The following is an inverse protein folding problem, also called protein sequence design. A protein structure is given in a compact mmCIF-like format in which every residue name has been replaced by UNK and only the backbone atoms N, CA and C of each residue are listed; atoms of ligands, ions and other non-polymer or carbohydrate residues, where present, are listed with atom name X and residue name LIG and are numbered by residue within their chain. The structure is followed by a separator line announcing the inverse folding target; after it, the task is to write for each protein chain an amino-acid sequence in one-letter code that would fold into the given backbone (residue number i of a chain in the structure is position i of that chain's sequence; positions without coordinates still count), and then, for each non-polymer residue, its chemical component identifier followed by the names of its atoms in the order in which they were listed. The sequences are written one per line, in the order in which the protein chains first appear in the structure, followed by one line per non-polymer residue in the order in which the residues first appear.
data_IF_180712593417
#
_entry.id   IF_180712593417
#
_cell.length_a   1.000
_cell.length_b   1.000
_cell.length_c   1.000
_cell.angle_alpha   90.00
_cell.angle_beta   90.00
_cell.angle_gamma   90.00
#
_symmetry.space_group_name_H-M   'P 1'
#
loop_
_entity.id
_entity.type
_entity.pdbx_description
1 polymer ?
#
# COMPACT_ATOMS: atom_id res chain seq x y z
N UNK A 1 -19.13 24.45 6.57
CA UNK A 1 -19.62 23.89 4.98
C UNK A 1 -18.59 24.15 3.62
N UNK A 2 -18.59 25.61 3.77
CA UNK A 2 -17.68 26.01 2.26
C UNK A 2 -16.42 25.54 2.33
N UNK A 3 -15.97 25.99 3.78
CA UNK A 3 -14.03 25.34 3.28
C UNK A 3 -13.35 24.45 2.89
N UNK A 4 -14.47 22.91 2.92
CA UNK A 4 -14.27 21.61 2.94
C UNK A 4 -14.84 21.28 1.58
N UNK A 5 -15.57 22.05 0.75
CA UNK A 5 -15.95 22.17 -0.59
C UNK A 5 -14.71 22.48 -1.42
N UNK A 6 -13.73 23.16 -0.91
CA UNK A 6 -13.10 24.32 -1.76
C UNK A 6 -11.67 23.44 -1.36
N UNK A 7 -11.35 22.78 -0.15
CA UNK A 7 -10.19 22.05 -0.38
C UNK A 7 -10.22 20.85 -1.23
N UNK A 8 -11.88 19.85 -0.96
CA UNK A 8 -11.81 18.79 -1.75
C UNK A 8 -11.67 19.15 -3.11
N UNK A 9 -12.39 20.28 -3.93
CA UNK A 9 -11.71 20.64 -5.26
C UNK A 9 -10.49 20.74 -5.80
N UNK A 10 -9.35 21.42 -4.51
CA UNK A 10 -8.34 21.71 -4.90
C UNK A 10 -7.64 20.04 -4.42
N UNK A 11 -7.62 19.47 -4.04
CA UNK A 11 -7.19 17.86 -3.84
C UNK A 11 -7.84 17.04 -4.97
N UNK A 12 -8.51 17.25 -5.56
CA UNK A 12 -9.67 16.47 -6.52
C UNK A 12 -8.36 17.06 -8.05
N UNK A 13 -8.51 18.49 -7.93
CA UNK A 13 -7.64 18.88 -9.22
C UNK A 13 -5.74 18.49 -9.53
N UNK A 14 -5.84 18.23 -8.35
CA UNK A 14 -4.31 17.80 -8.34
C UNK A 14 -3.88 16.01 -8.79
N UNK A 15 -5.07 15.53 -8.20
CA UNK A 15 -4.56 14.29 -8.24
C UNK A 15 -5.14 13.30 -9.56
N UNK A 16 -5.79 14.73 -10.64
CA UNK A 16 -6.08 13.95 -11.47
C UNK A 16 -4.95 14.38 -12.54
N UNK A 17 -3.74 14.90 -12.08
CA UNK A 17 -2.90 15.14 -12.95
C UNK A 17 -1.83 14.70 -13.56
N UNK A 18 -1.63 13.97 -14.63
CA UNK A 18 -0.35 12.97 -14.88
C UNK A 18 0.38 12.80 -14.08
N UNK A 19 1.19 14.12 -13.14
CA UNK A 19 2.36 13.73 -12.53
C UNK A 19 2.07 13.45 -11.55
N UNK A 20 0.56 12.96 -11.10
CA UNK A 20 0.49 11.96 -9.99
C UNK A 20 0.79 10.68 -10.23
N UNK A 21 0.83 10.35 -11.14
CA UNK A 21 0.87 8.66 -11.80
C UNK A 21 2.42 8.48 -11.37
N UNK A 22 3.50 9.21 -11.55
CA UNK A 22 4.52 8.95 -10.89
C UNK A 22 4.79 8.90 -9.39
N UNK A 23 5.66 8.09 -9.12
CA UNK A 23 6.60 7.91 -7.90
C UNK A 23 7.11 8.67 -7.17
N UNK A 24 6.65 9.95 -7.00
CA UNK A 24 7.52 11.18 -6.51
C UNK A 24 7.02 11.57 -5.40
N UNK A 25 7.37 11.84 -4.39
CA UNK A 25 7.06 12.01 -3.08
C UNK A 25 8.25 12.49 -2.25
N UNK A 26 7.96 13.72 -1.58
CA UNK A 26 9.28 14.10 -1.44
C UNK A 26 9.68 14.30 0.13
N UNK A 27 8.65 13.53 0.93
CA UNK A 27 8.70 13.04 2.50
C UNK A 27 8.93 11.73 2.59
N UNK A 28 10.11 10.88 2.28
CA UNK A 28 9.66 9.46 2.49
C UNK A 28 10.13 9.04 3.97
N UNK A 29 9.73 9.97 4.62
CA UNK A 29 9.86 9.70 6.13
C UNK A 29 7.89 9.18 6.89
N UNK A 30 7.20 10.06 6.20
CA UNK A 30 6.06 9.11 6.70
C UNK A 30 5.08 7.57 6.12
N UNK A 31 6.01 7.05 5.55
CA UNK A 31 5.95 5.59 5.16
C UNK A 31 6.11 4.74 6.54
N UNK A 32 6.98 5.58 7.17
CA UNK A 32 7.92 4.81 8.50
C UNK A 32 7.10 5.06 9.72
N UNK A 33 6.36 6.52 9.79
CA UNK A 33 5.89 7.10 10.93
C UNK A 33 4.29 6.54 11.26
N UNK A 34 4.34 6.79 12.02
CA UNK A 34 2.53 7.04 12.71
C UNK A 34 2.19 8.24 13.41
N UNK A 35 0.93 8.90 12.91
CA UNK A 35 0.62 10.36 13.96
C UNK A 35 0.12 9.92 15.30
N UNK A 36 -0.35 8.75 15.14
CA UNK A 36 -1.72 7.83 16.51
C UNK A 36 -0.80 7.44 17.37
N UNK A 37 0.35 7.16 17.37
CA UNK A 37 1.17 6.18 18.22
C UNK A 37 2.68 6.51 18.28
N UNK A 38 3.26 5.99 19.64
CA UNK A 38 4.75 6.40 19.37
C UNK A 38 5.39 4.88 18.46
N UNK A 39 6.56 5.92 18.17
CA UNK A 39 7.19 4.32 17.03
C UNK A 39 7.12 3.05 17.59
N UNK A 40 7.84 2.97 18.90
CA UNK A 40 8.19 1.59 19.33
C UNK A 40 6.56 0.90 19.46
N UNK A 41 5.65 1.23 19.66
CA UNK A 41 3.63 0.60 19.48
C UNK A 41 3.37 0.32 18.08
N UNK A 42 4.25 1.10 17.41
CA UNK A 42 4.39 1.40 15.62
C UNK A 42 4.42 -0.12 15.24
N UNK A 43 5.94 -0.28 15.44
CA UNK A 43 6.47 -1.20 15.61
C UNK A 43 5.89 -2.59 15.60
N UNK A 44 5.43 -2.52 16.94
CA UNK A 44 5.21 -3.67 18.08
C UNK A 44 3.23 -4.15 17.02
N UNK A 45 3.05 -3.11 16.77
CA UNK A 45 1.73 -3.73 15.85
C UNK A 45 1.93 -4.22 14.11
N UNK A 46 2.98 -3.71 13.95
CA UNK A 46 3.40 -3.84 12.87
C UNK A 46 3.51 -5.22 12.61
N UNK A 47 4.75 -5.50 13.63
CA UNK A 47 5.29 -6.80 13.90
C UNK A 47 4.08 -8.12 14.12
N UNK A 48 3.28 -7.86 14.53
CA UNK A 48 1.96 -8.70 15.07
C UNK A 48 1.80 -8.88 13.56
N UNK A 49 0.74 -8.13 12.58
CA UNK A 49 0.57 -8.10 11.45
C UNK A 49 1.31 -9.18 10.53
N UNK A 50 2.39 -8.48 10.18
CA UNK A 50 3.73 -8.95 9.44
C UNK A 50 3.82 -11.09 10.09
N UNK A 51 3.57 -11.51 11.16
CA UNK A 51 3.33 -12.18 12.02
C UNK A 51 2.24 -13.55 11.43
N UNK A 52 1.02 -12.18 11.63
CA UNK A 52 -0.33 -13.68 10.98
C UNK A 52 -0.11 -13.73 9.24
N UNK A 53 0.34 -12.32 8.35
CA UNK A 53 0.61 -12.53 7.15
C UNK A 53 1.18 -13.47 6.61
N UNK A 54 2.29 -14.07 7.60
CA UNK A 54 3.46 -14.76 6.92
C UNK A 54 2.83 -16.34 7.32
N UNK A 55 2.20 -16.54 8.83
CA UNK A 55 1.40 -17.59 8.81
C UNK A 55 0.43 -18.00 7.82
N UNK A 56 -0.54 -16.96 7.18
CA UNK A 56 -1.47 -17.31 6.17
C UNK A 56 -0.82 -17.45 4.24
N UNK A 57 0.38 -17.00 4.52
CA UNK A 57 1.01 -17.37 3.42
C UNK A 57 1.77 -18.89 3.24
N UNK A 58 2.27 -18.92 4.36
CA UNK A 58 2.85 -20.20 4.49
C UNK A 58 2.08 -21.31 4.60
N UNK A 59 0.92 -21.15 4.89
CA UNK A 59 -0.21 -22.41 5.33
C UNK A 59 -0.64 -22.39 3.88
N UNK A 60 -1.07 -21.50 3.06
CA UNK A 60 -1.66 -21.02 1.60
C UNK A 60 -0.97 -22.25 0.67
N UNK A 61 0.76 -22.33 0.87
CA UNK A 61 1.45 -22.87 0.22
C UNK A 61 1.56 -24.15 0.45
N UNK A 62 1.37 -24.77 1.90
CA UNK A 62 1.45 -25.93 2.26
C UNK A 62 0.08 -26.80 1.52
N UNK A 63 -0.98 -25.77 1.57
CA UNK A 63 -2.30 -26.29 1.09
C UNK A 63 -2.37 -26.72 -0.36
N UNK A 64 -1.94 -26.06 -1.25
CA UNK A 64 -1.74 -26.46 -2.63
C UNK A 64 -0.39 -26.73 -3.47
N UNK A 65 -0.93 -27.63 -4.64
CA UNK A 65 0.63 -28.27 -5.13
C UNK A 65 1.45 -26.98 -5.70
N UNK A 66 2.08 -27.00 -5.85
CA UNK A 66 2.96 -25.78 -6.17
C UNK A 66 3.03 -25.36 -7.56
N UNK A 67 2.92 -25.76 -8.51
CA UNK A 67 2.26 -25.12 -9.44
C UNK A 67 0.51 -24.89 -9.84
N UNK A 68 -0.10 -25.28 -8.97
CA UNK A 68 -1.39 -25.04 -8.43
C UNK A 68 -2.12 -23.51 -7.99
N UNK A 69 -0.74 -23.63 -7.08
CA UNK A 69 -1.00 -22.44 -6.28
C UNK A 69 -0.29 -20.81 -6.70
N UNK A 70 0.06 -21.05 -8.03
CA UNK A 70 0.41 -20.06 -8.89
C UNK A 70 -0.25 -19.38 -9.88
N UNK A 71 -1.92 -20.25 -9.99
CA UNK A 71 -3.23 -20.58 -10.68
C UNK A 71 -3.61 -19.03 -10.08
N UNK A 72 -3.57 -19.34 -8.67
CA UNK A 72 -4.74 -18.52 -7.64
C UNK A 72 -4.40 -17.24 -7.52
N UNK A 73 -5.65 -16.36 -7.81
CA UNK A 73 -5.38 -14.88 -7.45
C UNK A 73 -5.28 -14.76 -6.35
N UNK A 74 -5.77 -15.57 -5.45
CA UNK A 74 -5.77 -15.29 -3.87
C UNK A 74 -4.42 -15.72 -3.67
N UNK A 75 -3.57 -16.21 -3.68
CA UNK A 75 -2.17 -16.65 -3.20
C UNK A 75 -1.45 -15.64 -3.90
N UNK A 76 -1.58 -14.83 -4.64
CA UNK A 76 -0.92 -13.91 -5.35
C UNK A 76 -0.81 -12.79 -4.48
N UNK A 77 -2.39 -12.16 -4.26
CA UNK A 77 -2.73 -11.50 -3.14
C UNK A 77 -2.09 -11.44 -1.79
N UNK A 78 -2.34 -12.43 -0.87
CA UNK A 78 -2.07 -13.36 -0.02
C UNK A 78 -0.06 -13.00 -0.43
N UNK A 79 0.68 -13.25 -0.78
CA UNK A 79 2.08 -12.99 -1.18
C UNK A 79 2.58 -11.97 -1.23
N UNK A 80 1.81 -10.99 -1.71
CA UNK A 80 1.98 -9.27 -2.17
C UNK A 80 2.11 -8.86 -0.59
N UNK A 81 0.70 -9.09 -0.09
CA UNK A 81 0.35 -8.35 1.32
C UNK A 81 1.35 -8.87 2.16
N UNK A 82 1.77 -10.58 2.31
CA UNK A 82 3.01 -10.61 2.98
C UNK A 82 4.33 -9.89 2.67
N UNK A 83 4.64 -9.87 1.59
CA UNK A 83 6.05 -9.27 1.06
C UNK A 83 5.80 -7.64 1.59
N UNK A 84 4.82 -6.32 1.43
CA UNK A 84 4.67 -5.60 1.40
C UNK A 84 4.42 -5.44 3.01
N UNK A 85 3.83 -6.37 4.04
CA UNK A 85 4.05 -6.12 5.64
C UNK A 85 5.53 -6.44 6.03
N UNK A 86 6.20 -7.30 5.37
CA UNK A 86 7.58 -7.78 5.59
C UNK A 86 8.72 -6.21 5.18
N UNK A 87 8.07 -5.47 4.31
CA UNK A 87 9.02 -4.32 4.34
C UNK A 87 8.94 -3.45 5.05
N UNK A 88 7.21 -3.35 5.04
CA UNK A 88 6.79 -1.99 6.04
C UNK A 88 7.56 -2.02 7.11
N UNK A 89 7.67 -3.58 7.82
CA UNK A 89 8.19 -3.87 9.74
C UNK A 89 9.48 -3.54 9.44
N UNK A 90 10.10 -3.95 8.45
CA UNK A 90 11.87 -3.87 8.49
C UNK A 90 12.23 -2.56 8.10
N UNK A 91 11.69 -1.61 7.16
CA UNK A 91 11.68 -0.37 7.07
C UNK A 91 11.96 0.65 8.42
N UNK A 92 11.14 0.65 9.33
CA UNK A 92 10.97 1.28 10.84
C UNK A 92 12.22 0.95 11.73
N UNK A 93 12.43 -0.76 11.64
CA UNK A 93 13.27 -1.03 12.43
C UNK A 93 14.75 -0.67 11.64
N UNK A 94 15.28 -0.65 10.67
CA UNK A 94 16.59 -0.37 10.18
C UNK A 94 16.58 1.56 10.11
N UNK A 95 15.66 1.83 10.77
CA UNK A 95 15.77 3.52 10.88
C UNK A 95 16.12 3.62 12.30
N UNK A 96 15.25 2.91 13.17
CA UNK A 96 15.65 2.89 14.38
C UNK A 96 16.68 2.46 14.83
N UNK A 97 17.20 1.74 14.30
CA UNK A 97 18.52 0.57 14.87
C UNK A 97 20.04 1.99 13.99
N UNK A 98 19.47 2.41 12.97
CA UNK A 98 20.31 3.81 12.61
C UNK A 98 20.34 4.58 13.56
N UNK A 99 19.61 5.34 13.51
CA UNK A 99 19.55 6.61 14.63
C UNK A 99 20.19 5.75 15.61
N UNK A 100 20.05 4.76 16.60
CA UNK A 100 21.12 4.36 17.84
C UNK A 100 22.28 4.20 17.54
N UNK A 101 22.77 3.97 16.51
CA UNK A 101 23.94 3.64 16.23
C UNK A 101 24.78 4.92 15.80
N UNK A 102 24.06 6.10 15.25
CA UNK A 102 24.31 7.16 15.19
C UNK A 102 24.78 8.00 16.23
N UNK A 103 23.71 7.85 16.92
CA UNK A 103 23.65 8.17 18.58
C UNK A 103 24.91 7.70 19.03
N UNK A 104 25.29 6.38 19.51
CA UNK A 104 26.27 5.47 19.97
C UNK A 104 27.77 6.13 19.34
N UNK A 105 27.61 6.39 18.41
CA UNK A 105 29.27 7.00 17.18
C UNK A 105 29.24 8.57 17.55
N UNK A 106 28.13 9.10 18.23
CA UNK A 106 28.51 10.61 18.71
C UNK A 106 28.80 10.61 20.10
N UNK A 107 28.80 9.67 20.61
CA UNK A 107 28.96 9.65 22.26
C UNK A 107 30.77 9.39 22.36
N UNK A 108 31.65 9.43 21.46
CA UNK A 108 32.80 9.21 21.75
C UNK A 108 33.81 9.04 20.44
N UNK A 109 34.80 10.76 20.60
CA UNK A 109 34.97 11.84 21.11
C UNK A 109 34.56 12.89 20.66
N UNK A 110 34.20 14.36 21.18
CA UNK A 110 34.63 15.07 21.14
C UNK A 110 34.08 16.23 21.80
N UNK A 111 34.80 16.61 23.46
CA UNK A 111 34.41 17.82 24.16
C UNK A 111 35.34 18.86 23.08
N UNK A 112 34.78 19.24 22.09
CA UNK A 112 35.06 21.02 21.78
C UNK A 112 34.26 21.68 20.98
N UNK A 113 33.85 22.57 21.72
CA UNK A 113 33.17 23.63 21.46
C UNK A 113 32.65 24.49 20.30
N UNK A 114 31.38 24.72 19.95
CA UNK A 114 30.97 25.96 19.67
C UNK A 114 29.72 25.10 18.08
N UNK A 115 28.69 25.71 18.41
CA UNK A 115 28.28 26.66 17.23
C UNK A 115 26.46 26.11 17.33
N UNK A 116 25.65 26.55 18.13
CA UNK A 116 24.32 27.37 17.09
C UNK A 116 22.98 26.20 16.57
N UNK A 117 21.72 26.56 17.11
CA UNK A 117 20.78 26.31 16.34
C UNK A 117 20.13 24.75 16.31
N UNK A 118 19.47 24.70 17.56
CA UNK A 118 18.41 23.35 17.66
C UNK A 118 17.56 24.20 18.28
N UNK A 119 16.46 24.69 17.65
CA UNK A 119 14.98 25.22 17.86
C UNK A 119 15.27 25.54 16.89
N UNK A 120 13.54 25.30 15.91
CA UNK A 120 12.20 25.61 14.68
C UNK A 120 12.90 24.66 13.59
N UNK A 121 13.07 23.75 13.48
CA UNK A 121 12.52 23.15 12.22
C UNK A 121 11.28 21.68 12.03
N UNK A 122 10.64 21.62 13.24
CA UNK A 122 9.85 20.47 13.33
C UNK A 122 8.39 21.22 13.03
N UNK A 123 8.25 22.55 13.14
CA UNK A 123 6.84 22.57 12.61
C UNK A 123 6.84 23.31 11.30
N UNK A 124 8.18 23.50 10.02
CA UNK A 124 7.79 24.03 8.92
C UNK A 124 8.16 22.83 8.16
N UNK A 125 8.03 21.65 8.42
CA UNK A 125 7.30 20.65 7.65
C UNK A 125 6.27 20.31 6.87
N UNK A 126 4.97 20.77 8.27
CA UNK A 126 3.94 20.38 7.82
C UNK A 126 3.21 21.63 6.77
N UNK A 127 3.69 23.01 7.38
CA UNK A 127 3.83 23.91 6.26
C UNK A 127 3.78 23.43 4.80
N UNK A 128 4.76 22.78 4.51
CA UNK A 128 5.53 21.83 3.08
C UNK A 128 4.53 21.39 2.71
N UNK A 129 3.80 20.42 3.01
CA UNK A 129 2.25 19.94 2.89
C UNK A 129 1.38 21.03 1.81
N UNK A 130 1.24 22.27 2.27
CA UNK A 130 0.52 23.48 1.91
C UNK A 130 0.94 24.27 0.95
N UNK A 131 1.82 24.63 1.09
CA UNK A 131 2.86 25.33 -0.10
C UNK A 131 2.76 24.92 -1.38
N UNK A 132 3.19 23.86 -1.49
CA UNK A 132 3.66 23.35 -2.92
C UNK A 132 2.39 23.52 -4.16
N UNK A 133 1.38 24.62 -3.84
CA UNK A 133 0.30 24.80 -5.21
C UNK A 133 0.07 26.48 -4.55
N UNK A 134 0.71 27.47 -4.21
CA UNK A 134 0.58 28.90 -4.37
C UNK A 134 1.20 29.06 -5.74
N UNK A 135 0.98 29.68 -6.71
CA UNK A 135 1.94 29.46 -8.14
C UNK A 135 2.27 30.66 -7.74
N UNK A 136 4.25 30.68 -8.08
CA UNK A 136 5.05 31.37 -8.39
C UNK A 136 5.56 32.89 -8.08
N UNK A 137 6.75 33.20 -8.95
CA UNK A 137 7.47 34.49 -8.10
C UNK A 137 8.23 35.17 -7.25
N UNK A 138 8.83 34.27 -6.63
CA UNK A 138 10.01 35.12 -6.39
C UNK A 138 11.57 33.98 -6.30
N UNK A 139 12.67 34.11 -6.60
CA UNK A 139 13.98 33.87 -6.58
C UNK A 139 14.34 33.51 -5.39
N UNK A 140 13.76 32.39 -4.57
CA UNK A 140 15.20 31.56 -4.01
C UNK A 140 15.63 30.30 -4.32
N UNK A 141 16.47 30.09 -5.33
CA UNK A 141 17.07 29.09 -5.64
C UNK A 141 17.47 28.20 -4.24
N UNK A 142 16.61 27.59 -3.65
CA UNK A 142 17.31 26.54 -2.64
C UNK A 142 17.40 24.83 -3.78
N UNK A 143 18.39 24.51 -2.77
CA UNK A 143 19.30 23.74 -3.73
C UNK A 143 17.95 22.61 -4.09
N UNK A 144 17.85 21.82 -5.47
CA UNK A 144 16.88 21.03 -5.91
C UNK A 144 17.04 19.98 -5.14
N UNK A 145 17.04 19.43 -3.89
CA UNK A 145 16.89 18.57 -3.51
C UNK A 145 16.55 17.07 -4.30
N UNK A 146 17.04 16.48 -4.98
CA UNK A 146 16.17 15.56 -5.96
C UNK A 146 15.23 14.62 -5.30
N UNK A 147 14.13 15.07 -5.68
CA UNK A 147 12.66 14.54 -5.24
C UNK A 147 12.56 13.05 -5.68
N UNK A 148 13.72 12.08 -5.89
CA UNK A 148 13.74 10.94 -6.24
C UNK A 148 13.37 9.95 -4.78
N UNK A 149 12.85 9.77 -4.86
CA UNK A 149 11.56 8.53 -3.56
C UNK A 149 13.04 7.36 -3.62
N UNK A 150 13.68 7.40 -2.43
CA UNK A 150 14.73 5.92 -2.63
C UNK A 150 13.64 4.57 -2.85
N UNK A 151 14.44 3.94 -4.24
CA UNK A 151 13.72 2.76 -4.55
C UNK A 151 13.14 1.85 -3.40
N UNK A 152 13.73 1.40 -2.41
CA UNK A 152 12.48 0.66 -1.58
C UNK A 152 11.53 1.39 -1.25
N UNK A 153 11.61 2.60 -0.76
CA UNK A 153 9.82 3.52 -0.20
C UNK A 153 9.26 3.30 -1.84
N UNK A 154 9.64 3.34 -3.27
CA UNK A 154 8.57 3.70 -3.94
C UNK A 154 8.16 1.79 -4.24
N UNK A 155 9.08 0.90 -4.10
CA UNK A 155 8.53 -0.64 -4.02
C UNK A 155 7.37 -0.75 -3.04
N UNK A 156 7.89 -0.43 -1.95
CA UNK A 156 6.68 -0.12 -0.68
C UNK A 156 5.46 0.10 -1.26
N UNK A 157 5.32 1.30 -1.63
CA UNK A 157 4.52 2.45 -2.22
C UNK A 157 3.50 1.63 -3.50
N UNK A 158 4.28 0.96 -4.46
CA UNK A 158 3.21 0.02 -5.02
C UNK A 158 3.16 -1.05 -4.80
N UNK A 159 3.73 -1.63 -3.74
CA UNK A 159 3.17 -2.72 -2.73
C UNK A 159 2.06 -2.79 -2.14
N UNK A 160 1.45 -1.36 -1.44
CA UNK A 160 0.64 -0.88 -1.01
C UNK A 160 -0.47 -0.68 -1.94
N UNK A 161 -0.63 -0.51 -3.04
CA UNK A 161 -1.37 -0.08 -3.89
C UNK A 161 -1.70 -1.15 -4.32
N UNK A 162 -0.83 -2.51 -4.82
CA UNK A 162 -1.32 -3.63 -5.68
C UNK A 162 -2.47 -4.51 -4.27
N UNK A 163 -1.89 -4.29 -3.13
CA UNK A 163 -2.38 -5.12 -2.21
C UNK A 163 -3.55 -4.36 -1.74
N UNK A 164 -3.78 -3.31 -1.72
CA UNK A 164 -5.03 -2.58 -1.10
C UNK A 164 -5.89 -2.82 -2.30
N UNK A 165 -5.67 -3.07 -3.33
CA UNK A 165 -6.33 -3.46 -4.11
C UNK A 165 -7.44 -4.74 -4.42
N UNK A 166 -6.02 -5.72 -4.58
CA UNK A 166 -6.17 -6.84 -5.41
C UNK A 166 -6.71 -7.97 -4.19
N UNK A 167 -6.77 -7.62 -2.73
CA UNK A 167 -7.17 -8.49 -1.78
C UNK A 167 -8.72 -8.40 -1.55
N UNK A 168 -8.96 -7.09 -1.82
CA UNK A 168 -10.64 -6.77 -1.66
C UNK A 168 -11.41 -7.08 -3.07
N UNK A 169 -10.84 -7.06 -4.18
CA UNK A 169 -11.54 -8.11 -4.92
C UNK A 169 -11.39 -9.48 -5.28
N UNK A 170 -10.02 -9.85 -4.64
CA UNK A 170 -10.30 -11.02 -4.10
C UNK A 170 -11.64 -11.90 -3.06
N UNK A 171 -11.67 -11.19 -2.02
CA UNK A 171 -12.96 -10.97 -0.77
C UNK A 171 -14.16 -11.21 -1.61
N UNK A 172 -14.40 -10.33 -2.75
CA UNK A 172 -15.90 -10.30 -3.80
C UNK A 172 -15.94 -11.73 -4.29
N UNK A 173 -14.51 -11.97 -4.96
CA UNK A 173 -14.87 -12.84 -5.85
C UNK A 173 -15.04 -14.15 -4.97
N UNK A 174 -14.69 -14.44 -4.11
CA UNK A 174 -14.48 -15.36 -2.86
C UNK A 174 -16.04 -15.60 -2.42
N UNK A 175 -16.64 -14.38 -2.53
CA UNK A 175 -17.88 -14.81 -1.82
C UNK A 175 -18.60 -14.56 -2.69
N UNK A 176 -18.99 -14.25 -3.91
CA UNK A 176 -19.77 -14.52 -5.03
C UNK A 176 -19.78 -15.65 -5.86
N UNK A 177 -18.65 -16.04 -5.62
CA UNK A 177 -18.62 -17.68 -6.70
C UNK A 177 -18.34 -18.82 -5.65
N UNK A 178 -17.82 -19.12 -4.73
CA UNK A 178 -17.39 -19.84 -3.75
C UNK A 178 -18.61 -20.77 -3.88
N UNK A 179 -19.08 -22.04 -4.44
CA UNK A 179 -20.32 -22.62 -3.98
C UNK A 179 -20.13 -23.30 -2.51
N UNK A 180 -18.89 -23.84 -2.11
CA UNK A 180 -18.98 -24.01 -0.68
C UNK A 180 -18.13 -23.09 0.28
N UNK A 181 -19.02 -22.29 0.81
CA UNK A 181 -18.36 -21.07 1.78
C UNK A 181 -17.28 -21.75 2.81
N UNK A 182 -16.49 -21.60 3.22
CA UNK A 182 -14.80 -21.66 3.86
C UNK A 182 -15.29 -20.54 4.96
N UNK A 183 -15.37 -20.62 6.01
CA UNK A 183 -15.65 -19.23 6.89
C UNK A 183 -14.10 -18.99 7.48
N UNK A 184 -13.05 -20.08 7.13
CA UNK A 184 -11.92 -20.02 7.46
C UNK A 184 -10.84 -19.20 7.08
N UNK A 185 -10.91 -20.32 5.83
CA UNK A 185 -10.18 -19.33 4.32
C UNK A 185 -10.96 -17.46 4.16
N UNK A 186 -12.48 -17.41 4.47
CA UNK A 186 -12.89 -15.98 4.15
C UNK A 186 -12.36 -14.96 5.36
N UNK A 187 -12.13 -15.77 6.78
CA UNK A 187 -11.72 -14.76 7.89
C UNK A 187 -10.49 -14.67 7.65
N UNK A 188 -9.60 -15.63 7.13
CA UNK A 188 -8.22 -14.80 6.56
C UNK A 188 -8.07 -13.89 5.87
N UNK A 189 -8.44 -13.80 4.72
CA UNK A 189 -8.79 -12.83 3.19
C UNK A 189 -9.11 -11.61 4.10
N UNK A 190 -10.15 -11.98 4.92
CA UNK A 190 -11.06 -10.79 5.33
C UNK A 190 -9.78 -10.17 6.90
N UNK A 191 -8.90 -10.90 7.18
CA UNK A 191 -7.96 -10.45 8.28
C UNK A 191 -7.10 -9.60 7.65
N UNK A 192 -6.74 -9.75 6.50
CA UNK A 192 -5.51 -9.00 5.43
C UNK A 192 -6.19 -8.04 5.15
N UNK A 193 -7.59 -7.67 4.21
CA UNK A 193 -7.79 -6.48 4.56
C UNK A 193 -8.27 -5.17 5.63
N UNK A 194 -8.68 -6.42 6.41
CA UNK A 194 -8.72 -5.24 7.87
C UNK A 194 -7.42 -4.77 8.17
N UNK A 195 -5.88 -5.32 8.19
CA UNK A 195 -5.20 -5.10 8.53
C UNK A 195 -4.70 -3.76 7.04
N UNK A 196 -4.53 -3.67 6.00
CA UNK A 196 -4.42 -3.16 4.96
C UNK A 196 -5.42 -1.36 5.66
N UNK A 197 -6.73 -1.71 5.66
CA UNK A 197 -7.49 -0.64 6.22
C UNK A 197 -6.74 0.15 7.57
N UNK A 198 -6.11 -0.87 8.86
CA UNK A 198 -5.57 -0.28 9.41
C UNK A 198 -4.43 0.54 9.10
N UNK A 199 -3.84 0.02 8.05
CA UNK A 199 -2.74 0.52 8.02
C UNK A 199 -2.70 2.05 7.09
N UNK A 200 -3.76 2.02 6.59
CA UNK A 200 -4.05 3.38 6.13
C UNK A 200 -4.61 4.38 7.04
N UNK A 201 -5.07 3.74 7.72
CA UNK A 201 -5.48 4.45 9.00
C UNK A 201 -3.87 5.10 10.27
N UNK A 202 -3.27 4.05 10.62
CA UNK A 202 -1.97 4.42 11.47
C UNK A 202 -0.95 4.44 10.74
N UNK A 203 -0.84 4.54 9.65
CA UNK A 203 0.05 5.23 8.32
C UNK A 203 -0.12 6.70 7.57
N UNK A 204 1.03 7.30 7.44
CA UNK A 204 0.95 8.44 6.36
C UNK A 204 1.28 8.30 5.29
N UNK A 205 1.69 6.71 5.15
CA UNK A 205 1.77 6.39 3.43
C UNK A 205 0.64 7.02 2.58
N UNK A 206 1.19 7.86 1.88
CA UNK A 206 0.68 8.42 0.79
C UNK A 206 -0.40 7.81 0.03
N UNK A 207 -1.59 8.25 -0.36
CA UNK A 207 -2.44 7.36 -0.90
C UNK A 207 -3.10 7.96 -2.41
N UNK A 208 -2.31 7.68 -3.78
CA UNK A 208 -2.91 8.67 -4.90
C UNK A 208 -4.26 7.81 -5.59
N UNK A 209 -4.84 8.91 -6.43
CA UNK A 209 -6.13 8.38 -7.19
C UNK A 209 -5.76 7.34 -8.44
N UNK A 210 -4.83 7.97 -9.03
CA UNK A 210 -4.41 7.41 -10.38
C UNK A 210 -3.62 6.34 -10.22
N UNK A 211 -3.13 5.81 -8.98
CA UNK A 211 -2.21 4.60 -8.84
C UNK A 211 -3.37 3.45 -9.22
N UNK A 212 -4.53 3.21 -9.18
CA UNK A 212 -5.24 2.00 -9.86
C UNK A 212 -4.83 1.54 -10.62
N UNK A 213 -4.28 2.45 -11.44
CA UNK A 213 -3.29 1.87 -12.55
C UNK A 213 -2.60 0.60 -12.77
N UNK A 214 -1.80 0.62 -11.72
CA UNK A 214 -0.47 -0.26 -11.12
C UNK A 214 -1.44 -1.63 -10.76
N UNK A 215 -2.54 -1.40 -10.25
CA UNK A 215 -3.24 -3.03 -9.70
C UNK A 215 -4.14 -3.44 -11.26
N UNK A 216 -4.37 -2.89 -12.21
CA UNK A 216 -4.87 -3.13 -13.55
C UNK A 216 -3.80 -3.81 -13.77
N UNK A 217 -2.60 -3.13 -14.32
CA UNK A 217 -1.37 -4.19 -14.95
C UNK A 217 -1.05 -5.54 -14.12
N UNK A 218 -1.33 -5.77 -12.35
CA UNK A 218 -1.27 -6.49 -11.96
C UNK A 218 -2.09 -7.62 -12.65
N UNK A 219 -3.28 -7.17 -11.87
CA UNK A 219 -4.30 -8.45 -12.64
C UNK A 219 -4.59 -8.35 -14.23
N UNK A 220 -3.98 -7.49 -15.25
CA UNK A 220 -3.49 -8.08 -16.97
C UNK A 220 -2.46 -9.22 -16.67
N UNK A 221 -1.47 -8.77 -15.13
CA UNK A 221 -0.18 -9.93 -15.59
C UNK A 221 -0.64 -11.29 -15.37
N UNK A 222 -1.64 -11.13 -14.37
CA UNK A 222 -2.32 -12.70 -13.54
C UNK A 222 -3.08 -13.25 -14.76
N UNK A 223 -3.61 -12.63 -15.21
CA UNK A 223 -4.92 -13.07 -16.71
C UNK A 223 -3.92 -13.89 -17.94
N UNK A 224 -2.60 -13.13 -18.04
CA UNK A 224 -2.09 -13.25 -18.84
C UNK A 224 -0.76 -15.02 -18.60
N UNK A 225 -0.79 -14.95 -17.25
CA UNK A 225 -0.12 -16.14 -16.82
C UNK A 225 -1.18 -17.29 -16.79
N UNK A 226 -2.81 -16.65 -16.30
CA UNK A 226 -3.72 -18.16 -16.91
C UNK A 226 -3.55 -18.08 -18.38
N UNK A 227 -3.95 -17.06 -18.83
CA UNK A 227 -4.30 -17.84 -20.41
C UNK A 227 -2.79 -18.45 -21.26
N UNK A 228 -1.41 -18.28 -20.78
CA UNK A 228 -0.42 -19.03 -21.26
C UNK A 228 -0.22 -20.41 -20.48
N UNK A 229 -0.58 -20.65 -19.13
CA UNK A 229 -1.17 -21.93 -18.70
C UNK A 229 -1.87 -22.55 -19.16
N UNK A 230 -3.33 -21.84 -20.09
CA UNK A 230 -4.22 -22.49 -20.08
C UNK A 230 -3.73 -23.21 -22.06
N UNK A 231 -3.00 -22.01 -22.74
CA UNK A 231 -2.84 -22.55 -24.21
C UNK A 231 -1.73 -23.17 -24.15
N UNK A 232 -0.44 -23.56 -23.51
CA UNK A 232 0.51 -23.86 -23.27
C UNK A 232 0.34 -25.56 -23.06
N UNK A 233 0.31 -25.58 -21.71
CA UNK A 233 0.12 -26.50 -20.52
C UNK A 233 -1.21 -27.34 -20.38
N UNK A 234 -2.39 -27.35 -20.89
CA UNK A 234 -3.60 -27.99 -21.01
C UNK A 234 -3.97 -28.94 -21.76
N UNK A 235 -2.84 -28.57 -22.83
CA UNK A 235 -3.24 -29.64 -24.08
C UNK A 235 -2.10 -31.01 -24.04
N UNK A 236 -1.24 -31.04 -22.36
CA UNK A 236 -0.59 -32.53 -22.47
C UNK A 236 -0.54 -32.99 -21.49
N UNK A 237 -0.89 -32.64 -20.42
CA UNK A 237 -0.78 -33.09 -18.82
C UNK A 237 -1.43 -33.01 -17.73
N UNK A 238 -2.58 -32.15 -17.56
CA UNK A 238 -3.27 -31.89 -16.79
C UNK A 238 -5.15 -32.28 -16.42
N UNK A 239 -5.28 -33.11 -15.71
CA UNK A 239 -6.68 -33.91 -15.37
C UNK A 239 -7.31 -32.63 -14.81
N UNK A 240 -7.02 -31.72 -13.67
CA UNK A 240 -7.73 -31.11 -13.18
C UNK A 240 -7.32 -29.70 -13.22
N UNK A 241 -8.79 -29.09 -13.61
CA UNK A 241 -8.75 -27.45 -13.89
C UNK A 241 -8.40 -26.77 -12.92
N UNK A 242 -7.56 -25.96 -12.87
CA UNK A 242 -7.77 -24.72 -11.66
C UNK A 242 -8.47 -24.08 -11.00
N UNK A 243 -8.79 -23.95 -9.86
CA UNK A 243 -10.15 -24.05 -9.46
C UNK A 243 -10.85 -22.62 -9.87
N UNK A 244 -9.95 -21.70 -9.75
CA UNK A 244 -9.86 -20.30 -10.51
C UNK A 244 -10.86 -20.13 -11.45
N UNK A 245 -10.12 -21.11 -12.56
CA UNK A 245 -10.52 -21.47 -14.44
C UNK A 245 -12.08 -21.88 -14.23
N UNK A 246 -11.85 -23.28 -13.11
CA UNK A 246 -13.52 -23.95 -12.85
C UNK A 246 -14.27 -22.86 -12.77
N UNK A 247 -14.12 -21.81 -11.58
CA UNK A 247 -15.51 -20.67 -11.02
C UNK A 247 -15.69 -19.71 -12.13
N UNK A 248 -14.52 -19.62 -13.17
CA UNK A 248 -15.24 -18.38 -14.67
C UNK A 248 -15.96 -19.63 -15.79
N UNK A 249 -15.63 -20.87 -15.58
CA UNK A 249 -16.44 -21.35 -16.24
C UNK A 249 -17.93 -21.31 -17.62
N UNK A 250 -18.67 -20.63 -16.54
CA UNK A 250 -20.00 -19.91 -16.61
C UNK A 250 -19.75 -18.62 -16.92
N UNK A 251 -20.83 -18.23 -18.58
CA UNK A 251 -20.35 -16.81 -19.19
C UNK A 251 -20.98 -15.85 -17.91
N UNK A 252 -21.84 -16.27 -17.19
CA UNK A 252 -22.02 -15.01 -15.74
C UNK A 252 -21.19 -14.79 -15.05
N UNK A 253 -20.63 -16.19 -14.12
CA UNK A 253 -19.46 -15.99 -13.28
C UNK A 253 -18.59 -14.94 -14.18
N UNK A 254 -18.06 -15.65 -15.41
CA UNK A 254 -16.75 -14.55 -15.94
C UNK A 254 -17.26 -13.31 -15.81
N UNK A 255 -18.12 -13.00 -16.59
CA UNK A 255 -18.87 -11.24 -16.62
C UNK A 255 -18.95 -10.64 -15.46
N UNK A 256 -19.26 -11.54 -14.39
CA UNK A 256 -19.31 -10.76 -12.69
C UNK A 256 -18.10 -10.82 -12.59
N UNK A 257 -17.15 -11.48 -12.81
CA UNK A 257 -15.19 -11.29 -12.36
C UNK A 257 -14.75 -10.34 -13.24
N UNK A 258 -15.05 -10.56 -14.88
CA UNK A 258 -14.65 -9.10 -15.53
C UNK A 258 -15.24 -7.49 -14.89
N UNK A 259 -16.60 -7.68 -14.26
CA UNK A 259 -16.76 -6.35 -14.08
C UNK A 259 -16.40 -5.58 -12.24
N UNK A 260 -16.33 -6.87 -11.53
CA UNK A 260 -15.31 -7.05 -10.38
C UNK A 260 -14.06 -6.25 -10.89
N UNK A 261 -13.24 -6.98 -11.80
CA UNK A 261 -12.16 -6.77 -11.77
C UNK A 261 -11.92 -5.33 -12.68
N UNK A 262 -12.53 -4.75 -13.46
CA UNK A 262 -12.80 -3.40 -14.10
C UNK A 262 -13.20 -2.40 -13.42
N UNK A 263 -14.60 -2.58 -12.47
CA UNK A 263 -15.30 -1.65 -11.72
C UNK A 263 -14.65 -1.59 -10.16
N UNK A 264 -14.11 -2.64 -10.07
CA UNK A 264 -14.03 -3.14 -8.61
C UNK A 264 -12.45 -2.52 -8.23
N UNK A 265 -11.76 -2.47 -8.60
CA UNK A 265 -10.38 -1.65 -8.95
C UNK A 265 -10.25 -0.19 -8.44
N UNK A 266 -11.09 0.80 -8.87
CA UNK A 266 -10.85 2.29 -8.81
C UNK A 266 -11.95 2.69 -8.19
N UNK A 267 -12.79 1.81 -7.63
CA UNK A 267 -13.54 1.90 -6.60
C UNK A 267 -13.16 1.27 -5.21
N UNK A 268 -12.23 0.91 -5.09
CA UNK A 268 -11.44 0.18 -3.40
C UNK A 268 -10.07 1.19 -3.85
N UNK A 269 -9.38 1.86 -4.71
CA UNK A 269 -8.81 2.89 -4.59
C UNK A 269 -9.27 4.24 -4.00
N UNK A 270 -10.29 4.33 -4.20
CA UNK A 270 -11.15 5.69 -4.39
C UNK A 270 -11.55 5.36 -2.48
N UNK A 271 -12.06 4.28 -1.73
CA UNK A 271 -12.28 4.19 -0.55
C UNK A 271 -10.97 4.23 0.13
N UNK A 272 -9.76 3.63 -0.27
CA UNK A 272 -8.41 3.63 0.52
C UNK A 272 -7.82 5.14 0.44
N UNK A 273 -8.48 6.15 -0.75
CA UNK A 273 -8.26 7.35 -0.87
C UNK A 273 -8.62 8.31 0.21
N UNK A 274 -10.49 7.82 0.06
CA UNK A 274 -11.09 8.66 0.76
C UNK A 274 -10.75 8.59 2.14
N UNK A 275 -10.29 7.01 2.81
CA UNK A 275 -9.72 6.93 4.17
C UNK A 275 -8.86 7.45 4.86
N UNK A 276 -7.71 8.18 3.88
CA UNK A 276 -6.08 8.45 4.09
C UNK A 276 -6.87 9.87 4.18
N UNK A 277 -7.23 10.54 3.02
CA UNK A 277 -7.63 11.67 3.25
C UNK A 277 -8.14 12.46 4.04
N UNK A 278 -9.18 11.65 5.15
CA UNK A 278 -9.77 11.93 6.19
C UNK A 278 -9.08 11.52 7.02
N UNK A 279 -8.18 10.76 7.39
CA UNK A 279 -7.30 10.59 8.43
C UNK A 279 -6.25 11.52 8.58
N UNK A 280 -5.55 12.82 7.43
CA UNK A 280 -4.93 13.64 7.38
C UNK A 280 -5.65 14.61 7.79
N UNK A 281 -6.90 15.08 7.17
CA UNK A 281 -7.89 15.92 7.73
C UNK A 281 -8.05 16.18 9.40
N UNK A 282 -8.33 14.68 9.76
CA UNK A 282 -8.30 14.77 11.20
C UNK A 282 -7.49 14.97 11.88
N UNK A 283 -6.35 14.50 11.69
CA UNK A 283 -5.16 14.65 12.04
C UNK A 283 -4.64 16.42 12.61
N UNK A 284 -4.82 16.81 10.95
CA UNK A 284 -4.32 18.37 10.96
C UNK A 284 -5.54 19.10 12.07
N UNK A 285 -7.17 18.72 11.82
CA UNK A 285 -7.57 19.15 12.96
C UNK A 285 -7.72 19.56 14.51
N UNK A 286 -6.94 18.45 14.53
CA UNK A 286 -6.52 17.95 16.16
C UNK A 286 -5.37 18.53 16.72
N UNK A 287 -4.28 18.62 15.63
CA UNK A 287 -2.90 18.84 15.89
C UNK A 287 -2.47 20.06 15.27
N UNK A 288 -3.09 20.55 14.46
CA UNK A 288 -2.90 21.56 13.56
C UNK A 288 -3.37 23.50 14.21
N UNK A 289 -3.41 23.25 15.12
CA UNK A 289 -3.06 25.42 16.04
C UNK A 289 -2.37 25.62 16.63
#
# INVERSE_FOLDING_TARGET
MSVFRKWLKVVLAEEFRVKSLFLRFSSPELFSESPWFPSSLFIIYRLVITAWSVIVTVESTFETSSYLWLLQLDNWSISLSCLYFVLATLLPIYYAVKAYKDQENKEIPEKTEKSYMADDEHENECELLWTANEEDESHRELPRREDRLPCYHAVLWVLQTLVGNSILVVILCYAILEEQFNQLEFAKLLSIFIFMVAEAVFSFAPIRLLHFLYSYVFSLTYVLVVLIYYFLLLDKLVPELPRFVKRIDDPLSSTVVFMILIVGQPLFQLLYFSIHKLNCYVYFKYHGY
#
